data_IF_588644830491
#
_entry.id   IF_588644830491
#
_cell.length_a   1.000
_cell.length_b   1.000
_cell.length_c   1.000
_cell.angle_alpha   90.00
_cell.angle_beta   90.00
_cell.angle_gamma   90.00
#
_symmetry.space_group_name_H-M   'P 1'
#
loop_
_entity.id
_entity.type
_entity.pdbx_description
1 polymer ?
#
# COMPACT_ATOMS: atom_id res chain seq x y z
N UNK A 1 -12.40 10.38 23.13
CA UNK A 1 -12.25 9.04 22.88
C UNK A 1 -11.49 8.49 21.75
N UNK A 2 -10.59 8.12 22.07
CA UNK A 2 -9.76 6.91 20.64
C UNK A 2 -10.45 6.07 21.06
N UNK A 3 -10.78 5.39 19.92
CA UNK A 3 -11.34 3.95 19.82
C UNK A 3 -10.00 2.83 19.38
N UNK A 4 -9.49 1.99 20.67
CA UNK A 4 -8.70 1.13 20.84
C UNK A 4 -8.79 0.15 19.67
N UNK A 5 -7.96 0.00 18.84
CA UNK A 5 -8.11 -0.86 17.73
C UNK A 5 -6.53 -2.35 18.25
N UNK A 6 -7.61 -3.29 18.74
CA UNK A 6 -6.78 -4.37 19.07
C UNK A 6 -6.79 -5.33 17.67
N UNK A 7 -5.25 -5.35 16.60
CA UNK A 7 -4.87 -5.97 15.79
C UNK A 7 -4.70 -7.25 16.03
N UNK A 8 -6.04 -8.24 16.24
CA UNK A 8 -5.84 -9.75 16.07
C UNK A 8 -7.41 -10.02 15.49
N UNK A 9 -7.31 -10.00 13.69
CA UNK A 9 -8.18 -11.01 13.42
C UNK A 9 -7.63 -11.20 12.06
N UNK A 10 -7.90 -12.40 11.82
CA UNK A 10 -7.04 -13.40 10.87
C UNK A 10 -7.98 -13.18 9.53
N UNK A 11 -7.50 -12.60 8.49
CA UNK A 11 -7.79 -11.64 7.43
C UNK A 11 -7.46 -12.73 6.23
N UNK A 12 -8.19 -13.57 5.45
CA UNK A 12 -7.72 -14.32 4.46
C UNK A 12 -8.25 -14.14 3.27
N UNK A 13 -6.80 -14.09 2.44
CA UNK A 13 -7.77 -13.95 0.54
C UNK A 13 -7.08 -14.77 -0.26
N UNK A 14 -8.30 -14.75 -0.83
CA UNK A 14 -8.08 -16.29 -1.48
C UNK A 14 -7.81 -16.16 -3.07
N UNK A 15 -6.83 -16.63 -3.75
CA UNK A 15 -6.83 -16.45 -5.45
C UNK A 15 -7.20 -17.41 -5.97
N UNK A 16 -8.43 -17.53 -6.41
CA UNK A 16 -9.40 -18.36 -7.50
C UNK A 16 -9.06 -18.40 -9.25
N UNK A 17 -8.09 -19.12 -9.69
CA UNK A 17 -8.17 -19.01 -11.09
C UNK A 17 -8.96 -19.61 -11.73
N UNK A 18 -9.43 -19.13 -12.82
CA UNK A 18 -10.48 -19.57 -13.98
C UNK A 18 -9.47 -20.32 -14.92
N UNK A 19 -9.86 -21.38 -14.93
CA UNK A 19 -9.31 -22.24 -15.86
C UNK A 19 -9.88 -22.53 -17.15
N UNK A 20 -9.35 -22.99 -18.46
CA UNK A 20 -10.13 -23.23 -19.73
C UNK A 20 -10.49 -24.41 -19.67
N UNK A 21 -11.32 -24.10 -20.99
CA UNK A 21 -12.21 -25.73 -20.96
C UNK A 21 -11.59 -26.76 -21.68
N UNK A 22 -10.18 -26.73 -22.06
CA UNK A 22 -8.97 -27.87 -22.62
C UNK A 22 -8.23 -28.13 -20.90
N UNK A 23 -7.96 -27.76 -20.19
CA UNK A 23 -7.13 -27.32 -19.06
C UNK A 23 -8.28 -28.03 -18.08
N UNK A 24 -9.46 -28.27 -17.79
CA UNK A 24 -10.73 -28.35 -16.95
C UNK A 24 -10.72 -30.00 -17.15
N UNK A 25 -10.21 -30.74 -18.70
CA UNK A 25 -10.74 -31.85 -19.07
C UNK A 25 -9.43 -32.74 -18.66
N UNK A 26 -7.99 -32.42 -18.50
CA UNK A 26 -6.95 -32.73 -17.83
C UNK A 26 -7.28 -33.09 -16.39
N UNK A 27 -7.27 -31.91 -15.73
CA UNK A 27 -7.58 -31.61 -14.41
C UNK A 27 -8.48 -33.04 -13.72
N UNK A 28 -9.80 -32.95 -14.27
CA UNK A 28 -10.54 -33.85 -13.98
C UNK A 28 -9.67 -35.64 -14.67
N UNK A 29 -9.20 -35.26 -15.13
CA UNK A 29 -8.43 -36.74 -15.69
C UNK A 29 -7.09 -37.19 -14.56
N UNK A 30 -7.07 -35.63 -13.53
CA UNK A 30 -5.70 -36.10 -12.87
C UNK A 30 -6.10 -36.19 -11.55
N UNK A 31 -7.33 -35.79 -11.10
CA UNK A 31 -8.38 -36.21 -10.02
C UNK A 31 -8.91 -37.44 -9.90
N UNK A 32 -8.63 -38.03 -10.36
CA UNK A 32 -9.02 -39.70 -10.50
C UNK A 32 -7.75 -40.47 -9.28
N UNK A 33 -6.83 -39.67 -9.20
CA UNK A 33 -5.59 -40.37 -8.78
C UNK A 33 -4.66 -39.98 -7.71
N UNK A 34 -4.51 -38.30 -7.64
CA UNK A 34 -3.25 -37.61 -7.00
C UNK A 34 -3.28 -37.16 -6.10
N UNK A 35 -4.15 -36.10 -5.68
CA UNK A 35 -4.66 -34.97 -4.23
C UNK A 35 -4.73 -35.25 -2.84
N UNK A 36 -5.21 -36.49 -2.59
CA UNK A 36 -5.88 -36.95 -1.32
C UNK A 36 -4.61 -37.91 -0.90
N UNK A 37 -3.66 -37.50 -1.04
CA UNK A 37 -2.16 -38.66 -0.54
C UNK A 37 -1.00 -37.67 -0.07
N UNK A 38 -1.22 -35.77 -0.42
CA UNK A 38 -0.39 -35.29 0.28
C UNK A 38 -0.44 -34.29 0.92
N UNK A 39 -2.29 -34.28 1.92
CA UNK A 39 -2.57 -33.45 2.60
C UNK A 39 -3.08 -33.94 3.53
N UNK A 40 -2.63 -35.50 3.51
CA UNK A 40 -3.16 -36.68 5.00
C UNK A 40 -1.70 -37.01 5.54
N UNK A 41 -0.71 -36.58 5.90
CA UNK A 41 0.59 -37.34 6.30
C UNK A 41 0.85 -35.78 7.31
N UNK A 42 0.32 -35.72 8.36
CA UNK A 42 0.82 -35.41 9.75
C UNK A 42 0.58 -34.51 10.43
N UNK A 43 -0.90 -35.72 11.68
CA UNK A 43 -1.75 -35.69 12.66
C UNK A 43 -1.15 -37.36 12.88
N UNK A 44 -0.36 -37.54 13.34
CA UNK A 44 0.07 -38.87 14.47
C UNK A 44 -0.52 -38.30 15.97
N UNK A 45 -1.64 -39.03 16.25
CA UNK A 45 -1.87 -38.79 17.90
C UNK A 45 -0.80 -39.80 18.17
N UNK A 46 -0.47 -39.59 19.48
CA UNK A 46 0.15 -40.34 20.27
C UNK A 46 -0.05 -39.67 21.95
N UNK A 47 -0.70 -40.52 22.69
CA UNK A 47 -1.31 -39.95 23.99
C UNK A 47 -0.47 -39.31 25.35
N UNK A 48 -1.28 -38.23 26.03
CA UNK A 48 -1.17 -37.53 27.11
C UNK A 48 -0.84 -39.29 28.38
N UNK A 49 0.17 -38.96 28.73
CA UNK A 49 0.71 -39.69 30.55
C UNK A 49 0.96 -38.68 31.04
N UNK A 50 0.27 -38.15 32.31
CA UNK A 50 0.44 -37.53 33.58
C UNK A 50 1.53 -38.67 34.40
N UNK A 51 2.54 -37.42 34.60
CA UNK A 51 3.04 -37.90 36.13
C UNK A 51 4.40 -36.57 36.63
N UNK A 52 3.92 -36.38 37.86
CA UNK A 52 4.73 -35.14 38.15
C UNK A 52 6.00 -35.12 38.78
N UNK A 53 6.95 -34.14 38.48
CA UNK A 53 8.50 -33.93 39.48
C UNK A 53 8.75 -32.69 39.48
N UNK A 54 9.11 -32.23 40.67
CA UNK A 54 9.93 -31.11 40.57
C UNK A 54 11.61 -30.38 40.02
N UNK A 55 11.62 -29.55 39.89
CA UNK A 55 13.28 -29.19 39.92
C UNK A 55 13.92 -28.28 38.59
N UNK A 56 14.22 -26.79 39.19
CA UNK A 56 15.12 -26.07 39.09
C UNK A 56 16.01 -25.82 37.10
N UNK A 57 15.86 -24.58 37.01
CA UNK A 57 17.34 -24.24 36.02
C UNK A 57 16.88 -23.85 34.45
N UNK A 58 16.74 -22.54 34.03
CA UNK A 58 17.24 -21.55 33.80
C UNK A 58 17.47 -21.86 31.81
N UNK A 59 16.59 -21.26 31.11
CA UNK A 59 16.41 -21.04 29.48
C UNK A 59 17.94 -21.08 29.07
N UNK A 60 18.53 -21.59 27.85
CA UNK A 60 19.43 -21.19 26.89
C UNK A 60 18.63 -20.63 25.93
N UNK A 61 19.30 -19.61 25.14
CA UNK A 61 18.72 -18.70 23.60
C UNK A 61 19.55 -20.05 22.68
N UNK A 62 18.63 -20.05 21.20
CA UNK A 62 19.38 -20.87 20.34
C UNK A 62 20.36 -19.51 19.33
N UNK A 63 21.36 -19.33 19.84
CA UNK A 63 22.06 -18.64 18.44
C UNK A 63 23.56 -19.35 19.16
N UNK A 64 24.21 -20.73 18.38
CA UNK A 64 25.41 -20.78 18.35
C UNK A 64 25.77 -22.35 17.34
N UNK A 65 25.84 -22.10 16.34
CA UNK A 65 27.19 -23.34 15.79
C UNK A 65 26.39 -24.35 14.76
N UNK A 66 27.17 -24.29 13.51
CA UNK A 66 27.50 -25.09 12.92
C UNK A 66 26.09 -25.18 11.75
N UNK A 67 26.48 -24.79 10.19
CA UNK A 67 27.25 -24.48 9.69
C UNK A 67 27.55 -26.06 8.41
N UNK A 68 27.25 -26.45 7.73
CA UNK A 68 27.63 -27.54 6.50
C UNK A 68 26.50 -27.65 6.23
N UNK A 69 26.31 -27.42 4.78
CA UNK A 69 25.28 -28.41 3.63
C UNK A 69 24.89 -27.62 2.30
N UNK A 70 25.66 -26.57 1.86
CA UNK A 70 24.78 -26.59 0.20
C UNK A 70 25.84 -27.01 -0.62
N UNK A 71 25.65 -27.61 -1.75
CA UNK A 71 26.73 -27.36 -2.68
C UNK A 71 26.68 -26.37 -3.14
N UNK A 72 28.19 -25.84 -3.73
CA UNK A 72 28.84 -24.99 -4.72
C UNK A 72 28.52 -25.87 -6.24
N UNK A 73 28.14 -25.24 -7.08
CA UNK A 73 29.05 -24.95 -8.37
C UNK A 73 27.82 -24.80 -9.25
N UNK A 74 28.62 -23.04 -10.18
CA UNK A 74 28.49 -22.69 -11.38
C UNK A 74 28.87 -21.29 -11.94
N UNK A 75 29.80 -20.95 -11.59
CA UNK A 75 30.57 -19.79 -12.15
C UNK A 75 32.23 -20.79 -12.67
N UNK A 76 32.76 -19.63 -13.83
CA UNK A 76 33.77 -19.53 -14.28
C UNK A 76 34.35 -20.14 -15.46
N UNK A 77 34.63 -19.93 -16.66
CA UNK A 77 36.02 -18.76 -15.82
C UNK A 77 36.03 -17.50 -16.87
N UNK A 78 37.01 -16.62 -16.52
CA UNK A 78 37.82 -15.73 -16.79
C UNK A 78 38.52 -15.77 -18.22
N UNK A 79 39.07 -14.58 -18.73
CA UNK A 79 40.62 -14.12 -18.35
C UNK A 79 40.57 -12.42 -18.75
N UNK A 80 40.72 -11.46 -17.99
CA UNK A 80 42.40 -10.50 -18.02
C UNK A 80 43.53 -9.78 -18.68
N UNK A 81 43.07 -8.72 -19.15
CA UNK A 81 43.98 -7.44 -18.94
C UNK A 81 44.97 -7.87 -20.30
N UNK A 82 45.98 -6.91 -20.46
CA UNK A 82 45.89 -5.34 -20.95
C UNK A 82 46.37 -4.81 -21.96
N UNK A 83 46.39 -3.66 -23.16
CA UNK A 83 47.76 -2.92 -23.35
C UNK A 83 47.00 -1.55 -23.83
N UNK A 84 47.88 -0.56 -23.84
CA UNK A 84 48.00 1.26 -24.50
C UNK A 84 49.51 0.91 -24.62
N UNK A 85 50.15 1.83 -25.05
CA UNK A 85 49.21 2.83 -26.10
C UNK A 85 50.00 2.96 -27.71
N UNK A 86 49.76 4.33 -28.48
CA UNK A 86 50.08 5.17 -29.52
C UNK A 86 49.76 5.49 -30.33
N UNK A 87 49.46 7.03 -31.27
CA UNK A 87 49.77 7.54 -32.49
C UNK A 87 48.95 7.49 -32.90
N UNK A 88 48.38 8.41 -34.14
CA UNK A 88 48.79 10.21 -34.23
C UNK A 88 48.22 10.80 -34.72
N UNK A 89 48.33 12.36 -35.07
CA UNK A 89 47.98 13.44 -35.79
C UNK A 89 46.87 13.76 -35.99
N UNK A 90 46.08 14.63 -36.20
CA UNK A 90 46.38 16.50 -36.35
C UNK A 90 45.31 16.64 -37.83
N UNK A 91 44.80 17.23 -37.65
CA UNK A 91 45.00 18.77 -37.95
C UNK A 91 44.22 19.93 -37.67
N UNK A 92 44.43 21.15 -37.26
CA UNK A 92 44.20 22.51 -36.81
C UNK A 92 42.70 23.12 -37.22
N UNK A 93 42.40 23.89 -36.72
CA UNK A 93 42.62 25.20 -35.94
C UNK A 93 42.57 26.69 -36.89
N UNK A 94 41.56 27.71 -36.58
CA UNK A 94 42.11 29.12 -36.48
C UNK A 94 41.15 29.74 -35.10
N UNK A 95 41.75 30.11 -34.04
CA UNK A 95 42.54 31.54 -33.81
C UNK A 95 41.52 32.62 -34.19
N UNK A 96 40.65 33.49 -33.52
CA UNK A 96 41.74 34.47 -32.65
C UNK A 96 41.01 35.18 -31.43
N UNK A 97 41.68 35.26 -30.32
CA UNK A 97 42.11 36.60 -29.32
C UNK A 97 40.69 37.77 -29.45
N UNK A 98 40.45 38.22 -28.26
CA UNK A 98 40.98 38.82 -26.89
C UNK A 98 40.01 39.64 -26.02
N UNK A 99 40.82 39.86 -24.70
CA UNK A 99 40.51 40.95 -23.94
C UNK A 99 39.34 41.59 -23.37
N UNK A 100 39.66 42.19 -22.02
CA UNK A 100 38.74 42.64 -21.10
C UNK A 100 38.48 43.72 -21.04
N UNK A 101 37.45 44.37 -20.33
CA UNK A 101 37.54 45.67 -19.65
C UNK A 101 36.23 45.54 -18.35
N UNK A 102 37.15 45.91 -17.36
CA UNK A 102 36.22 46.03 -16.15
C UNK A 102 35.37 47.69 -16.41
N UNK A 103 34.13 47.75 -15.84
CA UNK A 103 33.42 49.14 -15.54
C UNK A 103 32.71 48.94 -14.02
N UNK A 104 33.38 49.63 -12.86
CA UNK A 104 32.62 49.17 -11.62
C UNK A 104 31.04 50.90 -11.81
N UNK A 105 29.94 50.37 -10.91
CA UNK A 105 29.78 51.19 -9.67
C UNK A 105 28.47 50.70 -9.20
N UNK A 106 28.34 51.26 -7.72
CA UNK A 106 27.09 51.62 -6.80
C UNK A 106 26.57 50.22 -5.65
N UNK A 107 27.12 50.55 -4.72
CA UNK A 107 26.12 50.34 -3.64
C UNK A 107 24.93 50.76 -3.38
N UNK A 108 23.69 50.20 -2.94
CA UNK A 108 22.85 50.84 -2.35
C UNK A 108 21.33 49.85 -1.51
N UNK A 109 21.33 50.01 -0.46
CA UNK A 109 20.52 50.06 0.16
C UNK A 109 19.85 48.46 0.94
N UNK A 110 20.03 47.58 1.67
CA UNK A 110 19.51 46.88 2.68
C UNK A 110 18.37 47.07 2.75
N UNK A 111 16.97 45.71 1.62
CA UNK A 111 16.22 45.82 2.30
C UNK A 111 15.92 44.27 2.99
N UNK A 112 14.94 44.16 3.39
CA UNK A 112 14.84 42.97 4.60
C UNK A 112 14.67 41.92 3.44
N UNK A 113 15.08 40.39 3.82
CA UNK A 113 14.82 39.71 2.60
C UNK A 113 13.68 38.94 2.45
N UNK A 114 13.30 39.91 0.85
CA UNK A 114 12.37 38.57 0.38
C UNK A 114 11.92 37.33 0.11
N UNK A 115 11.05 36.68 0.63
CA UNK A 115 10.99 35.48 1.12
C UNK A 115 11.34 34.84 -0.42
N UNK A 116 12.38 33.91 -0.08
CA UNK A 116 12.61 33.79 -1.64
C UNK A 116 11.68 32.47 -1.86
N UNK A 117 11.40 32.89 -3.16
CA UNK A 117 10.21 32.16 -4.09
C UNK A 117 11.01 31.12 -3.92
N UNK A 118 10.93 30.23 -3.56
CA UNK A 118 11.72 28.16 -3.80
C UNK A 118 11.08 28.38 -5.25
N UNK A 119 11.97 27.94 -6.45
CA UNK A 119 11.31 28.01 -7.55
C UNK A 119 10.60 26.46 -7.86
N UNK A 120 9.32 26.72 -7.92
CA UNK A 120 8.34 25.72 -8.48
C UNK A 120 8.66 25.12 -8.93
N UNK A 121 8.68 23.45 -8.48
CA UNK A 121 8.67 22.28 -9.64
C UNK A 121 7.40 22.60 -10.68
N UNK A 122 7.76 21.94 -11.62
CA UNK A 122 6.70 21.79 -12.41
C UNK A 122 5.71 20.58 -12.45
N UNK A 123 4.76 21.36 -12.01
CA UNK A 123 3.34 20.49 -11.92
C UNK A 123 2.90 20.50 -10.38
N UNK A 124 4.00 21.78 -9.48
CA UNK A 124 3.82 22.18 -8.04
C UNK A 124 2.31 22.97 -8.18
N UNK A 125 1.46 22.55 -6.99
CA UNK A 125 -0.01 23.92 -7.09
C UNK A 125 -0.13 23.81 -5.76
N UNK A 126 -0.41 25.10 -5.14
CA UNK A 126 -0.47 25.80 -4.24
C UNK A 126 -2.34 24.75 -3.90
N UNK A 127 -2.34 24.73 -2.43
CA UNK A 127 -3.60 24.36 -1.71
C UNK A 127 -4.71 25.10 -2.01
N UNK A 128 -5.53 24.60 -2.20
CA UNK A 128 -6.97 24.91 -3.07
C UNK A 128 -7.95 24.52 -1.83
N UNK A 129 -9.24 25.70 -1.94
CA UNK A 129 -10.06 25.48 -1.53
C UNK A 129 -11.01 24.15 -1.84
N UNK A 130 -11.74 23.37 -1.42
CA UNK A 130 -11.91 22.18 -1.79
C UNK A 130 -11.20 20.65 -1.78
N UNK A 131 -9.53 21.02 -1.77
CA UNK A 131 -8.75 19.86 -1.43
C UNK A 131 -9.08 19.12 0.20
N UNK A 132 -9.21 17.97 0.21
CA UNK A 132 -9.17 16.96 1.12
C UNK A 132 -7.47 16.53 1.72
N UNK A 133 -7.37 17.52 2.56
CA UNK A 133 -5.72 17.92 3.14
C UNK A 133 -6.12 16.59 4.39
N UNK A 134 -4.32 16.07 5.10
CA UNK A 134 -4.24 15.72 6.36
C UNK A 134 -3.31 16.33 6.74
N UNK A 135 -3.86 16.80 8.50
CA UNK A 135 -3.16 17.41 9.17
C UNK A 135 -2.10 16.85 10.54
N UNK A 136 -1.13 16.58 10.83
CA UNK A 136 -0.50 16.00 11.61
C UNK A 136 0.70 16.75 12.72
N UNK A 137 0.17 16.22 13.82
CA UNK A 137 1.17 16.32 14.43
C UNK A 137 2.01 15.74 15.30
N UNK A 138 3.63 15.84 15.28
CA UNK A 138 4.29 14.79 15.69
C UNK A 138 5.22 15.23 16.61
N UNK A 139 5.28 14.50 18.27
CA UNK A 139 5.98 15.03 19.15
C UNK A 139 6.64 13.68 19.12
N UNK A 140 8.28 13.60 19.59
CA UNK A 140 9.71 12.86 19.87
C UNK A 140 9.31 11.65 18.63
N UNK A 141 9.14 12.20 17.15
CA UNK A 141 9.24 11.04 16.54
C UNK A 141 7.85 10.36 16.10
N UNK A 142 6.93 10.09 17.35
CA UNK A 142 5.44 9.76 16.76
C UNK A 142 4.61 10.88 16.31
N UNK A 143 3.15 9.83 15.83
CA UNK A 143 2.29 11.07 15.68
C UNK A 143 1.40 10.81 16.37
N UNK A 144 1.16 12.04 17.17
CA UNK A 144 0.36 11.97 18.21
C UNK A 144 -1.23 12.97 18.03
N UNK A 145 -1.13 13.27 16.91
CA UNK A 145 -2.44 13.60 16.39
C UNK A 145 -2.42 13.72 14.57
N UNK A 146 -3.32 12.92 14.05
CA UNK A 146 -3.66 12.90 13.05
C UNK A 146 -4.99 13.02 12.03
N UNK A 147 -5.62 14.10 11.03
CA UNK A 147 -6.92 14.60 11.18
C UNK A 147 -6.60 14.39 9.82
N UNK A 148 -8.27 13.73 8.29
CA UNK A 148 -8.10 14.54 7.77
C UNK A 148 -9.42 15.37 7.56
N UNK A 149 -8.94 16.68 6.83
CA UNK A 149 -10.03 17.72 6.85
C UNK A 149 -10.57 18.07 5.26
N UNK A 150 -10.87 18.58 5.00
CA UNK A 150 -11.53 19.73 3.74
C UNK A 150 -11.58 21.05 3.51
N UNK A 151 -10.63 21.51 2.83
CA UNK A 151 -9.87 22.82 3.06
C UNK A 151 -11.61 23.44 2.85
N UNK A 152 -11.66 24.53 3.17
CA UNK A 152 -12.70 25.46 3.17
C UNK A 152 -12.77 26.78 3.72
N UNK A 153 -13.50 27.46 3.01
CA UNK A 153 -13.17 29.23 3.40
C UNK A 153 -13.55 29.37 4.69
N UNK A 154 -13.10 30.23 6.06
CA UNK A 154 -13.67 30.65 7.01
C UNK A 154 -13.70 29.58 7.80
N UNK A 155 -13.12 28.39 7.31
CA UNK A 155 -13.56 27.19 8.36
C UNK A 155 -11.93 26.96 9.18
N UNK A 156 -12.00 26.12 10.28
CA UNK A 156 -11.05 25.97 10.85
C UNK A 156 -10.93 24.49 11.49
N UNK A 157 -9.67 23.97 11.67
CA UNK A 157 -9.58 22.50 11.62
C UNK A 157 -9.15 22.80 13.34
N UNK A 158 -10.24 22.36 14.40
CA UNK A 158 -10.28 21.93 15.49
C UNK A 158 -9.22 20.72 16.15
N UNK A 159 -8.41 20.96 17.11
CA UNK A 159 -8.13 19.89 17.81
C UNK A 159 -7.51 20.33 19.41
N UNK A 160 -7.39 19.13 20.23
CA UNK A 160 -6.44 19.54 21.52
C UNK A 160 -5.44 20.64 21.74
N UNK A 161 -4.72 20.18 20.38
CA UNK A 161 -3.66 20.76 20.34
C UNK A 161 -3.63 22.19 19.83
N UNK A 162 -4.90 22.83 19.80
CA UNK A 162 -4.85 24.26 19.41
C UNK A 162 -5.72 24.37 18.02
N UNK A 163 -6.52 25.25 17.28
CA UNK A 163 -6.74 25.45 16.42
C UNK A 163 -5.90 26.10 15.11
N UNK A 164 -6.19 25.72 13.66
CA UNK A 164 -5.56 26.14 12.47
C UNK A 164 -7.00 27.10 11.50
N UNK A 165 -6.84 28.32 11.07
CA UNK A 165 -7.62 28.16 10.19
C UNK A 165 -7.25 27.88 8.88
N UNK A 166 -7.92 27.53 8.16
CA UNK A 166 -8.10 27.00 6.93
C UNK A 166 -7.53 28.20 5.92
N UNK A 167 -8.31 29.56 5.85
CA UNK A 167 -7.56 30.79 5.36
C UNK A 167 -5.98 30.55 5.04
N UNK A 168 -5.31 30.40 7.03
CA UNK A 168 -4.26 30.88 6.76
C UNK A 168 -3.54 29.30 5.64
N UNK A 169 -3.88 28.07 5.61
CA UNK A 169 -3.77 26.92 5.13
C UNK A 169 -3.70 26.89 3.19
N UNK A 170 -4.66 27.93 3.02
CA UNK A 170 -4.72 27.95 1.39
C UNK A 170 -3.85 29.18 0.66
N UNK A 171 -3.08 28.67 -0.40
CA UNK A 171 -2.25 29.59 -1.10
C UNK A 171 -0.94 28.89 -0.79
N UNK A 172 -0.53 28.02 0.19
CA UNK A 172 0.44 27.09 0.84
C UNK A 172 0.79 26.45 0.29
N UNK A 173 1.97 26.14 -0.14
CA UNK A 173 2.68 24.09 -0.71
C UNK A 173 2.27 23.46 0.14
N UNK A 174 1.86 22.32 -0.44
CA UNK A 174 1.83 20.53 0.56
C UNK A 174 2.81 20.52 0.95
N UNK A 175 2.68 20.17 2.48
CA UNK A 175 3.59 19.80 3.14
C UNK A 175 4.36 20.99 3.97
N UNK A 176 3.82 22.00 3.76
CA UNK A 176 4.25 22.94 5.01
C UNK A 176 3.78 23.25 6.56
N UNK A 177 4.46 23.91 6.87
CA UNK A 177 4.30 23.81 8.94
C UNK A 177 3.44 24.78 9.42
N UNK A 178 2.31 24.66 10.21
CA UNK A 178 1.61 25.62 10.55
C UNK A 178 1.66 25.72 11.98
N UNK A 179 1.41 26.96 12.99
CA UNK A 179 1.49 27.51 13.97
C UNK A 179 0.02 26.96 14.30
N UNK A 180 -0.59 26.48 15.15
CA UNK A 180 -2.16 26.64 15.51
C UNK A 180 -2.03 27.63 16.75
N UNK A 181 -3.54 27.93 17.09
CA UNK A 181 -3.62 28.86 18.31
C UNK A 181 -3.12 28.62 19.54
N UNK A 182 -1.89 27.88 20.00
CA UNK A 182 -1.90 27.30 20.96
C UNK A 182 -0.35 26.97 20.96
N UNK A 183 0.22 27.71 19.51
CA UNK A 183 1.87 27.58 18.76
C UNK A 183 2.56 26.18 19.16
N UNK A 184 1.28 25.09 18.75
CA UNK A 184 1.95 23.69 18.42
C UNK A 184 1.72 23.43 16.73
N UNK A 185 2.97 23.33 16.14
CA UNK A 185 3.17 22.94 15.03
C UNK A 185 2.79 21.33 14.45
N UNK A 186 1.89 22.04 12.92
CA UNK A 186 0.95 21.04 12.30
C UNK A 186 1.63 20.83 11.26
N UNK A 187 2.19 19.61 10.33
CA UNK A 187 2.79 19.73 9.02
C UNK A 187 0.97 19.75 8.60
N UNK A 188 0.54 20.00 7.40
CA UNK A 188 -0.35 19.74 6.73
C UNK A 188 0.08 19.52 4.98
N UNK A 189 -0.42 18.58 4.36
CA UNK A 189 -0.27 17.65 3.30
C UNK A 189 -1.41 17.26 2.66
N UNK A 190 -1.64 17.03 0.99
CA UNK A 190 -2.67 16.54 0.23
C UNK A 190 -2.75 15.01 1.08
N UNK A 191 -4.02 14.81 1.39
CA UNK A 191 -4.85 13.07 1.87
C UNK A 191 -4.00 12.47 0.48
N UNK A 192 -3.47 11.05 0.88
CA UNK A 192 -3.05 9.87 -0.42
C UNK A 192 -4.35 9.24 -0.23
N UNK A 193 -4.16 8.37 -1.19
CA UNK A 193 -5.38 7.26 -1.27
C UNK A 193 -5.71 6.65 0.11
N UNK A 194 -4.22 5.92 0.41
CA UNK A 194 -4.58 5.26 1.70
C UNK A 194 -4.92 6.09 2.83
N UNK A 195 -4.53 7.55 3.14
CA UNK A 195 -5.18 8.12 4.01
C UNK A 195 -6.35 8.20 3.77
N UNK A 196 -7.12 8.74 2.83
CA UNK A 196 -8.61 8.69 2.44
C UNK A 196 -9.29 7.35 2.62
N UNK A 197 -9.16 6.17 2.59
CA UNK A 197 -9.60 5.31 2.54
C UNK A 197 -10.12 4.65 4.37
N UNK A 198 -8.56 5.17 4.82
CA UNK A 198 -8.65 5.12 6.61
C UNK A 198 -9.59 6.12 7.38
N UNK A 199 -9.56 7.53 6.63
CA UNK A 199 -10.06 8.26 7.50
C UNK A 199 -11.89 8.77 6.56
N UNK A 200 -12.41 8.87 5.34
CA UNK A 200 -13.51 9.05 4.92
C UNK A 200 -14.79 8.31 6.14
N UNK A 201 -15.77 8.91 5.45
CA UNK A 201 -17.06 7.94 6.64
C UNK A 201 -17.33 6.88 5.72
N UNK A 202 -17.52 5.55 6.66
CA UNK A 202 -17.77 4.42 6.34
C UNK A 202 -19.32 4.29 6.53
N UNK A 203 -19.52 2.94 5.80
CA UNK A 203 -20.58 2.27 6.53
C UNK A 203 -20.28 1.17 6.95
N UNK A 204 -20.05 0.27 6.34
CA UNK A 204 -19.53 -1.37 6.89
C UNK A 204 -17.85 -0.94 7.14
N UNK A 205 -17.52 -2.08 7.71
CA UNK A 205 -15.96 -2.22 7.18
C UNK A 205 -15.33 -2.23 6.43
N UNK A 206 -14.37 -2.01 6.18
CA UNK A 206 -13.43 -1.72 4.56
C UNK A 206 -12.57 -2.85 4.77
N UNK A 207 -12.14 -2.96 3.18
CA UNK A 207 -10.99 -3.72 2.91
C UNK A 207 -9.59 -2.82 3.22
N UNK A 208 -8.21 -3.08 4.17
CA UNK A 208 -7.65 -1.91 4.47
C UNK A 208 -6.50 -2.03 3.27
N UNK A 209 -5.79 -0.80 3.59
CA UNK A 209 -4.66 -1.11 2.46
C UNK A 209 -3.91 -1.90 2.01
N UNK A 210 -3.80 -2.66 3.11
CA UNK A 210 -2.54 -3.99 3.19
C UNK A 210 -2.93 -4.86 2.68
N UNK A 211 -4.63 -4.83 2.83
CA UNK A 211 -4.97 -6.15 1.93
C UNK A 211 -5.39 -6.11 0.43
N UNK A 212 -6.19 -4.75 0.28
CA UNK A 212 -6.31 -4.42 -0.82
C UNK A 212 -5.09 -4.34 -1.79
N UNK A 213 -3.86 -3.71 -0.97
CA UNK A 213 -3.04 -4.13 -2.49
C UNK A 213 -2.45 -5.89 -2.36
N UNK A 214 -2.56 -6.33 -1.44
CA UNK A 214 -2.28 -7.97 -1.81
C UNK A 214 -3.38 -8.26 -2.66
N UNK A 215 -4.42 -7.65 -2.45
CA UNK A 215 -5.86 -8.52 -3.87
C UNK A 215 -5.32 -7.95 -5.34
N UNK A 216 -4.84 -6.69 -5.07
CA UNK A 216 -4.96 -6.10 -6.76
C UNK A 216 -3.62 -6.54 -7.12
N UNK A 217 -2.22 -7.02 -6.45
CA UNK A 217 -1.29 -7.75 -6.46
C UNK A 217 -1.83 -9.35 -7.20
N UNK A 218 -2.50 -10.27 -6.10
CA UNK A 218 -2.99 -11.58 -6.47
C UNK A 218 -3.89 -11.21 -8.07
N UNK A 219 -4.52 -9.89 -8.52
CA UNK A 219 -4.90 -10.11 -9.58
C UNK A 219 -4.57 -9.68 -10.90
N UNK A 220 -3.30 -9.25 -10.72
CA UNK A 220 -2.78 -8.57 -11.25
C UNK A 220 -3.55 -7.58 -12.61
N UNK A 221 -4.01 -6.21 -11.70
CA UNK A 221 -4.77 -5.91 -12.32
C UNK A 221 -3.59 -4.48 -12.84
N UNK A 222 -4.43 -4.29 -14.09
CA UNK A 222 -3.48 -3.18 -14.91
C UNK A 222 -3.91 -2.01 -15.63
N UNK A 223 -3.93 -1.58 -16.12
CA UNK A 223 -4.03 -0.24 -17.24
C UNK A 223 -4.66 -0.97 -18.83
N UNK A 224 -6.21 -0.41 -18.62
CA UNK A 224 -7.22 -1.28 -19.59
C UNK A 224 -7.68 -2.12 -18.89
N UNK A 225 -7.95 -2.78 -17.37
CA UNK A 225 -8.71 -4.28 -17.20
C UNK A 225 -9.99 -3.43 -17.15
N UNK A 226 -11.19 -4.49 -17.03
CA UNK A 226 -12.24 -4.73 -16.63
C UNK A 226 -12.02 -5.21 -15.39
N UNK A 227 -12.97 -4.87 -14.29
CA UNK A 227 -13.06 -5.85 -13.16
C UNK A 227 -13.92 -5.63 -12.55
N UNK A 228 -14.38 -7.05 -11.99
CA UNK A 228 -15.64 -7.03 -11.19
C UNK A 228 -15.46 -7.02 -9.75
N UNK A 229 -16.24 -6.26 -9.05
CA UNK A 229 -16.09 -5.97 -8.08
C UNK A 229 -17.84 -6.28 -7.02
N UNK A 230 -17.68 -6.76 -5.94
CA UNK A 230 -18.93 -7.39 -5.81
C UNK A 230 -18.68 -6.95 -3.64
N UNK A 231 -19.66 -6.26 -2.92
CA UNK A 231 -19.32 -5.75 -1.98
C UNK A 231 -18.88 -4.46 -1.73
N UNK A 232 -19.53 -3.46 -2.62
CA UNK A 232 -18.44 -2.15 -2.65
C UNK A 232 -18.60 -1.25 -1.28
N UNK A 233 -19.35 -1.31 -0.37
CA UNK A 233 -19.35 -1.50 0.93
C UNK A 233 -18.74 0.16 1.18
N UNK A 234 -17.60 0.70 1.71
CA UNK A 234 -17.64 2.37 1.67
C UNK A 234 -17.07 2.85 0.52
N UNK A 235 -16.83 1.79 -0.42
CA UNK A 235 -15.89 2.23 -2.04
C UNK A 235 -14.35 2.13 -1.72
N UNK A 236 -14.17 1.49 -0.30
CA UNK A 236 -12.42 1.33 -0.25
C UNK A 236 -11.68 0.76 -1.69
N UNK A 237 -12.20 -0.45 -1.56
CA UNK A 237 -11.42 -1.57 -2.75
C UNK A 237 -11.82 -1.09 -4.26
N UNK A 238 -13.32 0.04 -4.36
CA UNK A 238 -13.22 -0.08 -5.39
C UNK A 238 -12.51 1.42 -5.78
N UNK A 239 -11.83 2.38 -4.98
CA UNK A 239 -11.02 3.63 -5.47
C UNK A 239 -9.36 2.46 -5.72
N UNK A 240 -9.14 1.85 -5.10
CA UNK A 240 -8.02 1.52 -5.17
C UNK A 240 -8.07 0.32 -6.56
N UNK A 241 -9.03 -0.32 -7.12
CA UNK A 241 -9.49 -0.95 -8.23
C UNK A 241 -9.16 0.45 -9.74
N UNK A 242 -10.12 1.55 -9.43
CA UNK A 242 -10.23 2.60 -9.99
C UNK A 242 -9.21 2.81 -10.55
N UNK A 243 -7.72 3.00 -9.39
CA UNK A 243 -6.75 3.72 -9.89
C UNK A 243 -5.93 2.71 -10.81
N UNK A 244 -6.03 1.51 -10.15
CA UNK A 244 -4.92 0.25 -10.79
C UNK A 244 -5.52 -0.32 -12.41
N UNK A 245 -7.12 0.33 -12.49
CA UNK A 245 -7.50 -0.03 -14.35
C UNK A 245 -7.50 1.60 -15.11
N UNK A 246 -7.06 2.41 -14.38
CA UNK A 246 -6.95 3.45 -15.04
C UNK A 246 -7.91 4.31 -15.84
N UNK A 247 -7.55 4.82 -16.88
CA UNK A 247 -8.25 5.90 -17.64
C UNK A 247 -8.91 4.72 -19.02
N UNK A 248 -7.98 3.47 -19.33
CA UNK A 248 -8.75 3.33 -20.12
C UNK A 248 -9.28 1.67 -19.61
N UNK A 249 -9.32 1.02 -18.58
CA UNK A 249 -10.19 0.07 -18.12
C UNK A 249 -11.40 0.80 -17.65
N UNK A 250 -12.34 -0.02 -16.84
CA UNK A 250 -13.26 -0.41 -16.00
C UNK A 250 -13.57 -1.32 -14.46
N UNK A 251 -14.11 -0.57 -13.76
CA UNK A 251 -14.66 -1.52 -12.63
C UNK A 251 -16.04 -1.42 -12.57
N UNK A 252 -17.11 -2.65 -12.59
CA UNK A 252 -18.29 -2.66 -12.45
C UNK A 252 -18.22 -3.13 -10.97
N UNK A 253 -19.03 -2.20 -10.11
CA UNK A 253 -18.96 -2.60 -8.64
C UNK A 253 -20.33 -2.88 -8.18
N UNK A 254 -20.78 -4.16 -7.57
CA UNK A 254 -22.20 -4.32 -7.93
C UNK A 254 -22.51 -5.01 -5.95
N UNK A 255 -23.10 -3.67 -5.15
CA UNK A 255 -23.72 -3.88 -3.70
C UNK A 255 -25.38 -3.87 -4.02
N UNK A 256 -25.86 -5.10 -2.58
CA UNK A 256 -26.73 -5.36 -2.88
C UNK A 256 -27.46 -4.28 -1.28
N UNK A 257 -26.94 -3.93 -0.59
CA UNK A 257 -27.16 -2.83 0.29
C UNK A 257 -27.76 -0.91 -0.05
N UNK A 258 -28.52 -0.60 -0.38
CA UNK A 258 -28.67 0.46 -0.89
C UNK A 258 -27.79 1.97 0.23
N UNK A 259 -27.88 1.52 1.22
CA UNK A 259 -27.08 2.63 2.33
C UNK A 259 -25.41 2.71 2.01
N UNK A 260 -25.14 1.41 2.25
CA UNK A 260 -23.78 0.78 1.25
C UNK A 260 -23.32 1.75 -0.18
N UNK A 261 -23.86 1.04 -0.96
CA UNK A 261 -24.03 1.50 -2.39
C UNK A 261 -23.83 3.29 -2.61
N UNK A 262 -24.77 4.29 -1.52
CA UNK A 262 -24.90 5.32 -1.57
C UNK A 262 -23.80 6.27 -1.07
N UNK A 263 -23.21 5.41 0.49
CA UNK A 263 -22.18 5.56 0.89
C UNK A 263 -20.67 5.44 -0.27
N UNK A 264 -20.55 4.34 -1.06
CA UNK A 264 -19.59 3.92 -1.66
C UNK A 264 -19.73 5.24 -3.13
N UNK A 265 -20.80 5.57 -4.05
CA UNK A 265 -20.75 6.42 -4.67
C UNK A 265 -20.04 8.14 -3.98
N UNK A 266 -21.20 8.95 -2.53
CA UNK A 266 -20.45 9.69 -2.35
C UNK A 266 -18.75 9.76 -2.01
N UNK A 267 -18.38 8.51 -1.47
CA UNK A 267 -17.24 8.22 -1.22
C UNK A 267 -16.04 8.14 -2.75
N UNK A 268 -17.12 7.80 -3.65
CA UNK A 268 -15.66 7.93 -4.98
C UNK A 268 -16.37 9.48 -5.56
N UNK A 269 -16.95 9.90 -5.45
CA UNK A 269 -17.56 11.53 -5.66
C UNK A 269 -16.78 12.16 -5.53
N UNK A 270 -15.87 12.02 -4.38
CA UNK A 270 -15.82 12.89 -3.37
C UNK A 270 -13.90 13.03 -3.42
N UNK A 271 -13.68 11.54 -3.73
CA UNK A 271 -12.20 11.94 -3.92
C UNK A 271 -11.99 12.44 -5.49
N UNK A 272 -12.52 11.88 -6.12
CA UNK A 272 -12.42 12.94 -7.65
C UNK A 272 -13.04 14.53 -7.42
N UNK A 273 -13.77 14.59 -6.62
CA UNK A 273 -13.72 16.18 -6.74
C UNK A 273 -12.83 16.48 -5.80
N UNK A 274 -11.70 16.03 -5.09
CA UNK A 274 -10.54 16.47 -4.81
C UNK A 274 -9.44 16.28 -5.25
N UNK A 275 -9.50 15.54 -5.96
CA UNK A 275 -8.01 14.93 -7.20
C UNK A 275 -8.34 16.30 -8.04
N UNK A 276 -9.04 16.29 -8.90
CA UNK A 276 -9.06 17.53 -9.78
C UNK A 276 -8.48 18.68 -9.31
N UNK A 277 -8.44 19.25 -7.98
CA UNK A 277 -7.67 19.80 -7.82
C UNK A 277 -6.24 20.19 -7.70
N UNK A 278 -6.05 19.12 -7.47
CA UNK A 278 -4.22 18.52 -7.11
C UNK A 278 -3.75 18.98 -8.23
N UNK A 279 -3.62 18.25 -9.46
CA UNK A 279 -2.69 17.95 -10.89
C UNK A 279 -3.23 18.67 -11.59
N UNK A 280 -4.82 19.50 -11.72
CA UNK A 280 -5.34 20.03 -12.79
C UNK A 280 -5.91 18.53 -14.14
N UNK A 281 -5.13 17.66 -14.10
CA UNK A 281 -5.99 16.42 -14.18
C UNK A 281 -7.08 15.24 -13.45
N UNK A 282 -8.10 14.88 -14.34
CA UNK A 282 -9.51 14.73 -13.25
C UNK A 282 -9.06 12.97 -12.85
N UNK A 283 -9.77 12.74 -12.00
CA UNK A 283 -9.41 11.03 -11.68
C UNK A 283 -10.80 10.33 -12.94
N UNK A 284 -9.84 9.40 -13.22
CA UNK A 284 -10.91 8.35 -14.40
C UNK A 284 -12.18 8.04 -13.65
N UNK A 285 -13.42 8.45 -14.66
CA UNK A 285 -14.74 8.21 -13.95
C UNK A 285 -14.68 6.24 -14.51
N UNK A 286 -14.65 6.10 -14.04
CA UNK A 286 -14.09 4.34 -14.16
C UNK A 286 -15.13 3.17 -13.80
N UNK A 287 -15.44 3.78 -12.42
CA UNK A 287 -16.54 3.03 -12.01
C UNK A 287 -17.69 3.17 -12.11
N UNK A 288 -18.35 1.87 -12.50
CA UNK A 288 -20.03 2.06 -12.43
C UNK A 288 -20.91 1.14 -11.13
N UNK A 289 -21.14 2.22 -10.09
CA UNK A 289 -21.99 1.40 -9.12
C UNK A 289 -23.35 1.12 -9.48
N UNK A 290 -23.69 -0.50 -9.12
CA UNK A 290 -25.02 -0.71 -9.15
C UNK A 290 -25.01 -1.19 -8.27
N UNK A 291 -26.86 -0.93 -7.89
CA UNK A 291 -27.80 -1.53 -6.49
C UNK A 291 -28.24 -3.04 -7.34
N UNK A 292 -27.75 -4.21 -6.80
CA UNK A 292 -28.01 -5.65 -7.68
C UNK A 292 -27.95 -6.64 -6.11
N UNK A 293 -28.56 -7.61 -5.94
CA UNK A 293 -27.61 -8.81 -5.66
C UNK A 293 -27.22 -9.23 -6.59
N UNK A 294 -25.48 -9.73 -6.66
CA UNK A 294 -25.05 -10.52 -7.65
C UNK A 294 -25.07 -11.58 -7.82
N UNK A 295 -26.38 -12.45 -6.99
CA UNK A 295 -26.23 -14.08 -7.26
C UNK A 295 -27.34 -13.76 -8.15
N UNK A 296 -28.21 -13.08 -8.59
CA UNK A 296 -29.39 -13.07 -9.52
C UNK A 296 -29.07 -11.75 -10.55
N UNK A 297 -27.55 -11.47 -10.66
CA UNK A 297 -26.97 -10.37 -11.76
C UNK A 297 -26.62 -11.12 -13.40
N UNK A 298 -27.08 -11.69 -13.49
CA UNK A 298 -27.14 -12.60 -14.64
C UNK A 298 -27.22 -11.19 -16.16
N UNK A 299 -28.18 -11.13 -15.75
CA UNK A 299 -28.61 -9.80 -16.74
C UNK A 299 -27.66 -8.67 -16.81
N UNK A 300 -27.53 -8.14 -16.01
CA UNK A 300 -26.14 -7.35 -15.29
C UNK A 300 -25.05 -7.51 -16.36
N UNK A 301 -24.67 -9.15 -15.56
CA UNK A 301 -23.14 -8.97 -16.27
C UNK A 301 -23.35 -9.47 -17.97
N UNK A 302 -24.50 -9.59 -18.50
CA UNK A 302 -24.84 -10.12 -20.12
C UNK A 302 -24.01 -9.20 -20.67
N UNK A 303 -23.08 -10.07 -21.83
CA UNK A 303 -22.74 -9.49 -22.73
C UNK A 303 -20.74 -8.49 -21.98
N UNK A 304 -20.69 -9.32 -20.35
CA UNK A 304 -19.44 -8.31 -20.59
C UNK A 304 -18.40 -9.67 -19.98
N UNK A 305 -17.12 -9.34 -19.92
CA UNK A 305 -16.31 -10.37 -20.11
C UNK A 305 -15.18 -9.51 -18.95
N UNK A 306 -14.75 -9.91 -17.70
CA UNK A 306 -13.76 -9.32 -16.94
C UNK A 306 -12.22 -9.96 -16.52
N UNK A 307 -11.63 -9.48 -16.34
CA UNK A 307 -10.02 -9.69 -16.67
C UNK A 307 -9.92 -9.83 -15.05
N UNK A 308 -9.87 -9.64 -14.47
CA UNK A 308 -10.46 -10.06 -12.37
C UNK A 308 -11.57 -9.68 -11.97
N UNK A 309 -11.84 -10.76 -10.99
CA UNK A 309 -13.04 -10.46 -9.28
C UNK A 309 -12.12 -9.70 -8.40
N UNK A 310 -13.28 -9.06 -7.95
CA UNK A 310 -12.73 -8.81 -6.03
C UNK A 310 -14.13 -8.94 -5.35
N UNK A 311 -14.46 -10.07 -4.30
CA UNK A 311 -15.07 -10.31 -3.78
C UNK A 311 -15.18 -9.89 -2.19
N UNK A 312 -15.68 -9.21 -1.88
CA UNK A 312 -15.84 -9.10 0.01
C UNK A 312 -17.50 -9.19 0.13
N UNK A 313 -17.65 -10.34 0.31
CA UNK A 313 -19.15 -10.58 0.69
C UNK A 313 -18.94 -11.67 2.09
N UNK A 314 -20.27 -11.82 2.33
CA UNK A 314 -20.34 -12.76 3.55
C UNK A 314 -20.11 -14.57 2.68
N UNK A 315 -20.58 -14.58 1.92
CA UNK A 315 -21.67 -15.89 0.97
C UNK A 315 -20.99 -15.95 -0.18
N UNK A 316 -19.19 -16.12 -0.71
CA UNK A 316 -18.80 -15.77 -2.09
C UNK A 316 -19.36 -16.73 -2.78
N UNK A 317 -19.39 -18.26 -1.93
CA UNK A 317 -19.55 -19.06 -3.13
C UNK A 317 -21.40 -19.45 -4.11
N UNK A 318 -21.67 -18.36 -3.37
CA UNK A 318 -23.30 -18.42 -3.70
C UNK A 318 -23.35 -17.58 -4.83
N UNK A 319 -22.01 -16.49 -4.99
CA UNK A 319 -22.32 -15.35 -6.19
C UNK A 319 -21.36 -16.30 -7.88
N UNK A 320 -20.43 -17.55 -6.97
CA UNK A 320 -19.58 -17.71 -8.17
C UNK A 320 -20.09 -18.59 -8.97
N UNK A 321 -21.33 -19.34 -8.96
CA UNK A 321 -21.87 -20.06 -10.46
C UNK A 321 -22.89 -18.58 -11.21
N UNK A 322 -22.71 -17.26 -10.59
CA UNK A 322 -23.01 -16.15 -11.71
C UNK A 322 -22.03 -15.70 -12.57
N UNK A 323 -21.38 -15.10 -11.33
CA UNK A 323 -19.83 -14.55 -12.09
C UNK A 323 -18.75 -15.74 -13.00
N UNK A 324 -18.47 -16.48 -12.69
CA UNK A 324 -17.52 -17.15 -13.41
C UNK A 324 -18.25 -17.55 -15.06
N UNK A 325 -19.26 -17.23 -15.21
CA UNK A 325 -19.42 -17.05 -17.42
C UNK A 325 -18.72 -16.06 -17.22
N UNK A 326 -18.63 -15.39 -16.60
CA UNK A 326 -18.40 -13.83 -17.39
C UNK A 326 -16.62 -13.26 -17.09
N UNK A 327 -15.72 -14.43 -16.19
CA UNK A 327 -14.16 -13.91 -16.08
C UNK A 327 -13.46 -14.33 -17.42
N UNK A 328 -12.74 -14.01 -18.27
CA UNK A 328 -11.88 -14.63 -19.06
C UNK A 328 -11.04 -15.66 -18.53
N UNK A 329 -11.01 -17.18 -19.46
CA UNK A 329 -9.88 -17.91 -19.48
C UNK A 329 -9.06 -17.76 -18.24
N UNK A 330 -8.22 -17.91 -17.39
CA UNK A 330 -7.15 -17.48 -16.70
C UNK A 330 -7.21 -16.06 -15.66
N UNK A 331 -8.69 -15.90 -15.76
CA UNK A 331 -8.53 -14.49 -15.15
C UNK A 331 -8.91 -15.11 -13.42
N UNK A 332 -8.32 -13.98 -12.95
CA UNK A 332 -8.94 -14.24 -11.20
C UNK A 332 -9.48 -13.63 -10.33
N UNK A 333 -10.40 -14.16 -9.45
CA UNK A 333 -11.09 -13.90 -8.55
C UNK A 333 -10.61 -13.93 -7.22
N UNK A 334 -10.14 -12.93 -6.43
CA UNK A 334 -9.62 -12.59 -5.04
C UNK A 334 -10.78 -12.38 -4.43
N UNK A 335 -11.09 -12.59 -3.43
CA UNK A 335 -11.52 -13.25 -2.55
C UNK A 335 -11.55 -12.69 -0.60
N UNK A 336 -12.16 -11.60 -0.33
CA UNK A 336 -11.54 -11.37 0.94
C UNK A 336 -12.50 -12.12 2.18
N UNK A 337 -11.80 -12.97 3.13
CA UNK A 337 -12.85 -13.51 4.15
C UNK A 337 -11.90 -13.28 5.47
N UNK A 338 -13.44 -12.86 6.44
CA UNK A 338 -12.62 -12.50 7.62
C UNK A 338 -12.49 -14.02 8.73
N UNK A 339 -12.83 -14.80 7.76
CA UNK A 339 -12.91 -16.44 8.99
C UNK A 339 -12.42 -17.38 8.35
N UNK A 340 -11.92 -18.53 8.42
CA UNK A 340 -11.14 -19.39 8.52
C UNK A 340 -12.44 -20.39 8.11
N UNK A 341 -13.57 -20.69 8.49
CA UNK A 341 -14.63 -21.13 8.65
C UNK A 341 -15.23 -20.92 6.93
N UNK A 342 -15.50 -19.17 6.63
CA UNK A 342 -16.22 -18.94 5.34
C UNK A 342 -15.11 -19.73 4.18
N UNK A 343 -13.89 -19.81 4.63
CA UNK A 343 -12.75 -20.49 3.60
C UNK A 343 -13.22 -22.27 3.24
N UNK A 344 -13.50 -22.60 4.55
CA UNK A 344 -14.13 -24.28 4.51
C UNK A 344 -14.79 -23.96 3.01
N UNK A 345 -16.10 -23.32 3.79
CA UNK A 345 -17.77 -23.24 2.80
C UNK A 345 -17.09 -22.54 1.61
N UNK A 346 -15.91 -21.84 0.90
CA UNK A 346 -16.07 -21.19 -0.57
C UNK A 346 -15.37 -22.88 -0.92
N UNK A 347 -14.20 -23.40 -0.55
CA UNK A 347 -13.63 -24.33 -1.40
C UNK A 347 -14.91 -25.61 -1.02
N UNK A 348 -15.36 -25.88 -0.29
CA UNK A 348 -16.73 -26.95 -0.03
C UNK A 348 -17.66 -26.71 -1.45
N UNK A 349 -18.02 -25.36 -1.59
CA UNK A 349 -19.01 -24.65 -2.53
C UNK A 349 -18.09 -25.11 -3.86
N UNK A 350 -17.26 -24.44 -4.51
CA UNK A 350 -16.13 -24.57 -5.17
C UNK A 350 -16.37 -26.45 -5.55
N UNK A 351 -16.27 -27.31 -4.98
CA UNK A 351 -16.01 -28.54 -4.78
C UNK A 351 -17.92 -28.94 -5.35
N UNK A 352 -18.47 -28.93 -4.61
CA UNK A 352 -20.27 -29.46 -5.04
C UNK A 352 -20.83 -28.58 -6.20
N UNK A 353 -20.23 -27.20 -6.54
CA UNK A 353 -20.78 -26.85 -7.86
C UNK A 353 -19.58 -27.60 -9.16
N UNK A 354 -18.71 -28.07 -9.14
CA UNK A 354 -17.98 -28.28 -9.56
C UNK A 354 -17.43 -27.03 -10.59
N UNK A 355 -17.39 -25.50 -10.06
CA UNK A 355 -16.97 -24.25 -11.13
C UNK A 355 -15.56 -25.26 -11.29
N UNK A 356 -15.06 -24.03 -12.65
CA UNK A 356 -13.77 -24.29 -13.37
C UNK A 356 -13.06 -23.25 -12.30
N UNK A 357 -12.79 -23.65 -10.90
CA UNK A 357 -11.90 -22.77 -10.33
C UNK A 357 -11.23 -23.64 -9.87
N UNK A 358 -9.26 -23.06 -9.83
CA UNK A 358 -8.37 -23.68 -9.13
C UNK A 358 -8.31 -22.87 -7.97
N UNK A 359 -8.74 -23.07 -6.85
CA UNK A 359 -7.89 -22.74 -5.38
C UNK A 359 -6.45 -22.52 -5.15
N UNK A 360 -5.44 -21.26 -5.93
CA UNK A 360 -4.14 -21.67 -6.29
C UNK A 360 -3.53 -20.91 -4.48
N UNK A 361 -3.69 -20.09 -4.28
CA UNK A 361 -3.59 -19.38 -2.79
C UNK A 361 -4.05 -19.01 -1.43
N UNK A 362 -4.13 -19.31 -0.32
CA UNK A 362 -5.00 -18.67 0.72
C UNK A 362 -3.98 -17.64 1.50
N UNK A 363 -3.54 -16.48 2.28
CA UNK A 363 -2.53 -15.81 2.63
C UNK A 363 -3.37 -15.42 3.88
N UNK A 364 -2.87 -14.88 4.80
CA UNK A 364 -2.55 -14.07 5.79
C UNK A 364 -2.20 -12.48 5.49
N UNK A 365 -1.94 -11.27 5.57
CA UNK A 365 -0.78 -10.14 5.35
C UNK A 365 -0.97 -9.58 7.02
N UNK A 366 0.46 -9.71 7.29
CA UNK A 366 0.70 -8.92 8.63
C UNK A 366 1.36 -7.42 8.39
N UNK A 367 1.33 -6.62 8.96
CA UNK A 367 1.89 -5.10 8.64
C UNK A 367 2.52 -4.89 10.23
N UNK A 368 3.68 -4.83 10.55
CA UNK A 368 4.48 -4.37 11.74
C UNK A 368 5.05 -3.33 11.67
N UNK A 369 4.53 -2.13 12.84
CA UNK A 369 5.13 -0.17 12.54
C UNK A 369 6.13 -1.01 13.94
N UNK A 370 7.09 -0.16 13.35
CA UNK A 370 8.51 -0.18 14.51
C UNK A 370 8.50 1.50 14.89
N UNK A 371 8.83 1.29 16.08
CA UNK A 371 9.51 2.61 16.57
C UNK A 371 11.18 2.78 16.10
N UNK A 372 11.59 3.42 15.56
CA UNK A 372 12.93 3.83 15.29
C UNK A 372 13.85 4.53 16.57
N UNK A 373 14.01 4.18 17.63
CA UNK A 373 15.24 4.89 18.42
C UNK A 373 16.60 4.69 18.89
N UNK A 374 17.10 5.36 18.96
CA UNK A 374 18.54 5.19 19.91
C UNK A 374 18.69 3.81 20.66
N UNK A 375 19.53 2.88 20.53
CA UNK A 375 19.97 1.74 20.91
C UNK A 375 20.19 1.89 22.77
N UNK A 376 19.57 1.68 23.66
CA UNK A 376 20.17 2.07 24.70
C UNK A 376 20.98 0.47 25.04
N UNK A 377 21.80 0.71 26.51
CA UNK A 377 22.61 0.06 26.69
C UNK A 377 22.17 -0.73 28.24
N UNK A 378 22.41 -0.97 28.96
CA UNK A 378 21.86 -1.57 30.00
C UNK A 378 22.33 -0.68 31.24
N UNK A 379 23.28 -0.14 31.03
CA UNK A 379 23.86 0.85 31.98
C UNK A 379 22.69 2.45 31.99
N UNK A 380 22.04 2.24 30.82
CA UNK A 380 21.19 3.67 29.89
C UNK A 380 21.73 4.57 29.50
N UNK A 381 22.93 3.81 28.48
CA UNK A 381 24.17 4.73 27.83
C UNK A 381 23.28 4.62 26.76
N UNK A 382 23.45 5.23 25.61
CA UNK A 382 23.45 4.86 23.85
C UNK A 382 24.47 4.02 23.83
N UNK A 383 24.31 2.81 23.13
CA UNK A 383 25.02 2.15 21.98
C UNK A 383 25.63 3.23 20.93
N UNK A 384 27.32 3.46 20.68
CA UNK A 384 28.08 3.72 19.96
C UNK A 384 27.31 3.09 18.08
N UNK A 385 27.67 4.00 17.20
CA UNK A 385 27.66 3.93 16.29
C UNK A 385 29.11 3.59 15.41
N UNK A 386 29.54 2.80 14.71
CA UNK A 386 30.79 2.69 14.10
C UNK A 386 30.03 3.95 12.70
N UNK A 387 30.73 4.63 12.11
CA UNK A 387 30.48 5.10 10.79
C UNK A 387 30.70 5.05 9.70
N UNK A 388 29.42 4.91 8.76
CA UNK A 388 29.85 4.81 7.48
C UNK A 388 31.56 5.22 7.31
N UNK A 389 32.87 5.00 6.62
CA UNK A 389 33.46 5.40 6.65
C UNK A 389 33.31 6.22 4.98
N UNK A 390 32.93 7.65 4.85
CA UNK A 390 32.78 8.27 4.18
C UNK A 390 34.27 8.73 3.56
N UNK A 391 34.78 8.21 2.67
CA UNK A 391 36.11 8.53 2.38
C UNK A 391 36.09 10.39 1.13
N UNK A 392 36.34 11.13 2.38
CA UNK A 392 36.53 12.21 1.84
C UNK A 392 37.45 13.45 3.53
N UNK A 393 38.94 13.30 3.72
CA UNK A 393 39.37 13.96 4.63
C UNK A 393 38.30 15.11 4.75
N UNK A 394 37.60 15.54 5.86
CA UNK A 394 37.86 16.59 6.70
C UNK A 394 37.23 16.71 7.97
N UNK A 395 37.85 16.80 9.07
CA UNK A 395 37.31 17.51 10.28
C UNK A 395 36.33 16.63 11.17
N UNK A 396 36.52 16.58 12.23
CA UNK A 396 35.36 15.60 13.29
C UNK A 396 34.24 16.56 13.55
N UNK A 397 32.85 16.20 12.90
CA UNK A 397 31.46 16.55 13.68
C UNK A 397 31.03 15.94 14.11
N UNK A 398 30.69 15.35 15.16
CA UNK A 398 29.89 14.01 15.96
C UNK A 398 28.54 13.93 15.41
N UNK A 399 27.88 12.57 14.86
CA UNK A 399 26.45 12.05 15.15
C UNK A 399 25.77 11.53 13.72
N UNK A 400 25.89 10.45 13.78
CA UNK A 400 24.81 9.54 13.10
C UNK A 400 24.20 8.75 14.07
N UNK A 401 23.22 8.19 14.61
CA UNK A 401 22.35 7.77 15.88
C UNK A 401 22.47 5.96 14.68
N UNK A 402 22.78 5.02 15.83
CA UNK A 402 22.13 3.42 15.77
C UNK A 402 20.69 3.33 16.00
N UNK A 403 19.92 2.79 15.21
CA UNK A 403 18.75 2.54 15.51
C UNK A 403 18.06 1.20 16.09
N UNK A 404 17.45 1.52 17.27
CA UNK A 404 17.55 -0.16 17.63
C UNK A 404 15.74 0.26 17.32
N UNK A 405 15.32 -1.34 16.38
CA UNK A 405 13.91 -1.49 16.47
C UNK A 405 13.02 -1.87 17.53
N UNK A 406 12.23 -0.88 18.12
CA UNK A 406 11.47 -1.40 18.97
C UNK A 406 9.81 -1.59 18.54
N UNK A 407 9.64 -2.85 19.55
CA UNK A 407 8.17 -3.53 19.09
C UNK A 407 7.51 -2.76 19.33
N UNK A 408 6.14 -2.37 18.67
CA UNK A 408 5.11 -1.70 19.64
C UNK A 408 4.12 -2.53 20.49
N UNK A 409 4.51 -2.48 21.39
CA UNK A 409 3.15 -3.03 22.41
C UNK A 409 2.04 -2.49 22.22
N UNK A 410 1.15 -3.22 21.38
CA UNK A 410 -0.70 -2.87 21.99
C UNK A 410 -1.26 -2.90 23.52
#
# INVERSE_FOLDING_TARGET
MAVHMPLARLLLVHRLLRTSTSGQRRLRSSDVLRECRRAARTLSTFPVRRSESQGDGRDPSPLGGLGRLLPRDALFPEVSQPRDPEEDASVAASDAHGEDAHVATREEGDRPPEASASAALPGESSLAFGELLVAEHHKKRRVEFRKMFELRAGARLQSNWGAVAHDDVAGRPAGCFLKSTRGVRFLVRRASLEDYVLYMKRGPAITYPKDASEMLMMMDVTEGDRVLESGSGSGAMSLFLSRAVGSKGSVLSVEVREDHHRRAVLNYKRWRQSWILRRGEEWPDNVQFHIHDLSAASALLANQGFHAAALDLIHPQLVLPTVVPHLYPGAVCAVYLANITQVIDLLEGLRCLRLPLLCERIMEVQVRDWVVAAALQKDGSHCVRKAPVLDRREEASDGAFLVKLRKYAQ
#
